data_IF_343342822724
#
_entry.id   IF_343342822724
#
_cell.length_a   1.000
_cell.length_b   1.000
_cell.length_c   1.000
_cell.angle_alpha   90.00
_cell.angle_beta   90.00
_cell.angle_gamma   90.00
#
_symmetry.space_group_name_H-M   'P 1'
#
loop_
_entity.id
_entity.type
_entity.pdbx_description
1 polymer ?
#
# COMPACT_ATOMS: atom_id res chain seq x y z
N UNK A 1 -7.23 1.03 -14.70
CA UNK A 1 -8.27 1.92 -13.45
C UNK A 1 -6.73 1.38 -12.16
N UNK A 2 -6.92 2.68 -11.22
CA UNK A 2 -5.78 2.61 -10.37
C UNK A 2 -6.62 2.22 -8.83
N UNK A 3 -6.23 0.78 -8.37
CA UNK A 3 -6.79 0.56 -6.51
C UNK A 3 -5.62 0.79 -6.30
N UNK A 4 -6.57 1.29 -4.78
CA UNK A 4 -5.22 1.51 -3.84
C UNK A 4 -6.05 0.76 -2.19
N UNK A 5 -5.18 -0.31 -1.32
CA UNK A 5 -5.80 -0.43 -0.29
C UNK A 5 -4.56 -0.57 0.60
N UNK A 6 -5.12 -0.79 2.03
CA UNK A 6 -4.08 -1.14 3.25
C UNK A 6 -3.66 -2.35 2.54
N UNK A 7 -2.36 -2.49 3.38
CA UNK A 7 -1.79 -4.21 2.81
C UNK A 7 -0.58 -4.25 4.08
N UNK A 8 -0.79 -3.91 5.27
CA UNK A 8 -0.01 -3.68 6.34
C UNK A 8 0.19 -2.82 7.44
N UNK A 9 1.05 -2.10 8.01
CA UNK A 9 0.93 -1.20 8.90
C UNK A 9 1.61 -0.16 8.30
N UNK A 10 1.91 0.97 7.99
CA UNK A 10 1.93 2.05 7.17
C UNK A 10 2.65 1.69 5.89
N UNK A 11 1.94 0.57 5.19
CA UNK A 11 2.00 0.38 3.31
C UNK A 11 0.52 0.18 3.26
N UNK A 12 0.73 0.21 1.65
CA UNK A 12 -0.64 -0.09 0.98
C UNK A 12 -0.52 -0.82 -0.51
N UNK A 13 -1.17 -1.75 -1.12
CA UNK A 13 -0.76 -2.33 -2.18
C UNK A 13 -1.86 -1.29 -3.57
N UNK A 14 -1.00 -1.18 -4.54
CA UNK A 14 -1.32 -0.35 -5.53
C UNK A 14 -1.88 -1.47 -6.77
N UNK A 15 -2.48 -1.09 -7.53
CA UNK A 15 -2.87 -1.91 -8.13
C UNK A 15 -3.47 -1.53 -9.85
N UNK A 16 -2.02 -1.05 -11.26
CA UNK A 16 -3.22 -0.43 -11.99
C UNK A 16 -3.03 -1.63 -12.96
N UNK A 17 -4.65 -1.11 -13.60
CA UNK A 17 -5.00 -2.08 -14.80
C UNK A 17 -5.67 -1.56 -15.58
N UNK A 18 -5.47 -2.24 -17.08
CA UNK A 18 -6.49 -1.62 -17.74
C UNK A 18 -7.93 -0.98 -17.94
N UNK A 19 -8.76 -0.69 -18.61
CA UNK A 19 -9.97 0.40 -18.58
C UNK A 19 -10.86 -0.89 -18.36
N UNK A 20 -10.71 -2.00 -19.32
CA UNK A 20 -11.76 -3.07 -19.58
C UNK A 20 -11.48 -4.02 -18.40
N UNK A 21 -10.52 -4.33 -17.62
CA UNK A 21 -9.91 -5.13 -16.72
C UNK A 21 -11.65 -5.44 -15.50
N UNK A 22 -11.91 -6.93 -15.38
CA UNK A 22 -12.98 -6.94 -14.64
C UNK A 22 -12.32 -6.68 -13.16
N UNK A 23 -13.24 -5.79 -12.67
CA UNK A 23 -13.01 -5.12 -11.46
C UNK A 23 -13.26 -5.97 -10.25
N UNK A 24 -14.22 -6.65 -10.20
CA UNK A 24 -14.32 -7.96 -9.27
C UNK A 24 -13.74 -8.78 -9.25
N UNK A 25 -13.15 -9.43 -9.95
CA UNK A 25 -11.61 -10.23 -10.42
C UNK A 25 -10.43 -9.55 -9.93
N UNK A 26 -10.27 -8.41 -9.89
CA UNK A 26 -9.31 -7.45 -9.31
C UNK A 26 -9.00 -7.10 -7.71
N UNK A 27 -10.76 -6.82 -7.40
CA UNK A 27 -10.82 -6.51 -5.73
C UNK A 27 -10.41 -8.15 -5.22
N UNK A 28 -11.04 -9.13 -6.13
CA UNK A 28 -10.72 -10.61 -5.17
C UNK A 28 -9.32 -11.20 -4.75
N UNK A 29 -8.87 -10.75 -5.90
CA UNK A 29 -7.10 -11.05 -5.72
C UNK A 29 -6.51 -10.32 -4.96
N UNK A 30 -6.72 -8.87 -5.35
CA UNK A 30 -6.10 -8.02 -4.06
C UNK A 30 -6.21 -8.42 -2.79
N UNK A 31 -7.81 -8.91 -2.42
CA UNK A 31 -8.00 -9.36 -0.65
C UNK A 31 -7.19 -10.68 -0.40
N UNK A 32 -7.23 -11.60 -1.19
CA UNK A 32 -6.32 -12.70 -1.06
C UNK A 32 -4.80 -12.54 -1.09
N UNK A 33 -4.07 -11.40 -1.63
CA UNK A 33 -2.85 -11.01 -1.56
C UNK A 33 -2.71 -10.12 -0.56
N UNK A 34 -3.37 -9.09 -0.09
CA UNK A 34 -3.39 -8.61 1.44
C UNK A 34 -3.64 -9.75 2.40
N UNK A 35 -4.57 -10.48 2.47
CA UNK A 35 -4.61 -11.63 3.09
C UNK A 35 -3.48 -12.56 3.83
N UNK A 36 -2.37 -12.82 2.48
CA UNK A 36 -1.31 -13.48 2.59
C UNK A 36 0.13 -12.82 3.04
N UNK A 37 0.20 -11.61 2.51
CA UNK A 37 1.29 -11.05 2.40
C UNK A 37 1.20 -9.32 3.09
N UNK A 38 0.13 -9.20 3.60
CA UNK A 38 -0.27 -8.04 4.22
C UNK A 38 0.87 -7.81 5.47
N UNK A 39 0.58 -8.74 6.26
CA UNK A 39 1.64 -9.16 7.76
C UNK A 39 2.89 -8.69 7.55
N UNK A 40 3.65 -9.00 6.07
CA UNK A 40 5.20 -9.39 5.70
C UNK A 40 5.55 -7.75 5.41
N UNK A 41 4.21 -7.11 5.07
CA UNK A 41 4.65 -5.77 4.45
C UNK A 41 4.22 -4.41 5.32
N UNK A 42 4.62 -4.47 6.33
CA UNK A 42 4.15 -3.45 7.24
C UNK A 42 5.96 -2.77 6.80
N UNK A 43 5.71 -1.71 7.22
CA UNK A 43 6.91 -0.58 7.21
C UNK A 43 6.89 0.11 8.45
N UNK A 44 7.82 0.20 8.99
CA UNK A 44 7.74 1.25 10.41
C UNK A 44 8.10 2.68 9.83
N UNK A 45 7.14 3.32 10.58
CA UNK A 45 7.03 5.19 10.10
C UNK A 45 8.71 5.66 9.77
N UNK A 46 8.85 5.98 9.11
CA UNK A 46 10.10 7.10 8.64
C UNK A 46 10.34 7.93 9.89
N UNK A 47 11.33 7.73 10.74
CA UNK A 47 12.17 9.08 11.95
C UNK A 47 12.21 9.73 10.80
N UNK A 48 11.96 11.27 10.87
CA UNK A 48 11.69 12.05 10.29
C UNK A 48 13.45 12.57 10.66
N UNK A 49 14.65 12.02 9.09
CA UNK A 49 15.59 12.81 9.81
C UNK A 49 15.73 14.08 10.04
N UNK A 50 16.53 14.70 11.10
CA UNK A 50 16.15 15.67 11.56
C UNK A 50 16.09 17.40 10.70
N UNK A 51 13.90 17.45 11.05
CA UNK A 51 13.63 18.48 10.82
C UNK A 51 14.52 19.36 10.89
N UNK A 52 15.02 20.29 11.17
CA UNK A 52 15.14 21.64 10.84
C UNK A 52 15.43 22.16 11.95
N UNK A 53 15.55 21.52 13.31
CA UNK A 53 16.75 22.23 14.37
C UNK A 53 17.85 22.23 14.08
N UNK A 54 17.88 23.84 13.22
CA UNK A 54 18.65 25.20 13.67
C UNK A 54 18.33 26.00 13.76
N UNK A 55 18.72 26.27 15.28
CA UNK A 55 18.15 27.24 15.92
C UNK A 55 19.94 28.45 15.26
N UNK A 56 19.06 29.17 14.45
CA UNK A 56 19.96 30.28 13.84
C UNK A 56 19.48 31.18 13.13
#
# INVERSE_FOLDING_TARGET
LLFVTAAGDGSCLSVLTAAEADVGQVAYEMTLLVNRVGEHLGVSVRQGGPEGAEPF
#
